data_IF_615841136405
#
_entry.id   IF_615841136405
#
_cell.length_a   1.000
_cell.length_b   1.000
_cell.length_c   1.000
_cell.angle_alpha   90.00
_cell.angle_beta   90.00
_cell.angle_gamma   90.00
#
_symmetry.space_group_name_H-M   'P 1'
#
loop_
_entity.id
_entity.type
_entity.pdbx_description
1 polymer ?
#
# COMPACT_ATOMS: atom_id res chain seq x y z
N UNK A 1 2.79 12.19 26.80
CA UNK A 1 2.17 11.57 25.94
C UNK A 1 2.07 12.55 24.91
N UNK A 2 2.50 12.55 23.32
CA UNK A 2 2.45 13.66 22.10
C UNK A 2 0.83 13.26 21.61
N UNK A 3 0.14 14.10 22.09
CA UNK A 3 -0.92 14.30 21.20
C UNK A 3 -0.80 13.79 19.44
N UNK A 4 -1.29 13.13 18.90
CA UNK A 4 -1.51 12.49 17.82
C UNK A 4 -2.40 13.40 17.01
N UNK A 5 -2.23 14.41 15.91
CA UNK A 5 -2.63 15.27 14.94
C UNK A 5 -4.04 14.02 14.32
N UNK A 6 -5.58 13.96 15.05
CA UNK A 6 -6.37 13.17 13.92
C UNK A 6 -7.01 14.01 13.30
N UNK A 7 -6.72 15.21 12.84
CA UNK A 7 -7.72 15.81 11.74
C UNK A 7 -7.26 15.11 10.72
N UNK A 8 -8.56 14.91 9.93
CA UNK A 8 -9.21 14.84 8.49
C UNK A 8 -7.72 15.31 7.60
N UNK A 9 -7.51 13.46 6.94
CA UNK A 9 -6.69 14.10 5.87
C UNK A 9 -7.41 14.12 4.35
N UNK A 10 -6.68 15.40 3.98
CA UNK A 10 -8.12 15.43 2.52
C UNK A 10 -6.91 15.63 1.89
N UNK A 11 -6.89 14.93 0.42
CA UNK A 11 -6.06 15.15 -1.03
C UNK A 11 -6.98 15.21 -1.61
N UNK A 12 -6.45 15.95 -3.05
CA UNK A 12 -7.28 15.74 -4.33
C UNK A 12 -6.16 14.75 -5.19
N UNK A 13 -6.77 13.50 -5.86
CA UNK A 13 -5.86 12.63 -6.81
C UNK A 13 -5.88 13.30 -8.54
N UNK A 14 -5.52 12.90 -9.49
CA UNK A 14 -5.46 13.21 -10.57
C UNK A 14 -6.13 12.61 -11.16
N UNK A 15 -7.07 11.08 -10.61
CA UNK A 15 -8.01 10.32 -11.06
C UNK A 15 -9.21 10.23 -10.28
N UNK A 16 -10.65 9.81 -10.32
CA UNK A 16 -11.46 9.72 -9.30
C UNK A 16 -11.20 8.42 -8.82
N UNK A 17 -11.67 8.51 -7.39
CA UNK A 17 -11.76 7.01 -6.95
C UNK A 17 -13.16 6.32 -6.92
N UNK A 18 -13.22 4.86 -6.73
CA UNK A 18 -14.35 4.27 -6.70
C UNK A 18 -15.41 4.97 -5.32
N UNK A 19 -16.22 5.32 -5.40
CA UNK A 19 -17.32 5.52 -4.49
C UNK A 19 -17.38 4.92 -3.21
N UNK A 20 -17.69 3.88 -3.95
CA UNK A 20 -17.47 2.20 -3.07
C UNK A 20 -16.47 2.43 -1.68
N UNK A 21 -15.69 3.05 -1.97
CA UNK A 21 -14.86 3.08 -1.08
C UNK A 21 -15.23 3.70 0.96
N UNK A 22 -16.48 4.34 0.43
CA UNK A 22 -16.90 5.02 1.47
C UNK A 22 -17.48 3.88 2.35
N UNK A 23 -17.58 2.59 1.94
CA UNK A 23 -17.74 1.63 2.33
C UNK A 23 -17.33 1.38 3.85
N UNK A 24 -15.84 1.35 3.73
CA UNK A 24 -14.99 1.60 5.09
C UNK A 24 -15.45 2.41 5.55
N UNK A 25 -15.22 2.73 7.16
CA UNK A 25 -14.86 3.08 8.52
C UNK A 25 -14.33 5.15 7.71
N UNK A 26 -14.33 5.61 8.30
CA UNK A 26 -13.42 7.39 7.93
C UNK A 26 -13.21 7.71 6.72
N UNK A 27 -13.64 7.02 5.53
CA UNK A 27 -13.60 7.21 4.18
C UNK A 27 -14.46 8.16 3.30
N UNK A 28 -14.60 9.59 2.50
CA UNK A 28 -15.49 10.18 2.01
C UNK A 28 -14.57 9.95 0.87
N UNK A 29 -15.46 9.24 -0.21
CA UNK A 29 -15.27 9.85 -1.79
C UNK A 29 -15.78 10.79 -2.62
N UNK A 30 -15.56 12.31 -2.73
CA UNK A 30 -15.86 13.04 -3.73
C UNK A 30 -15.45 13.30 -4.91
N UNK A 31 -15.34 12.12 -5.88
CA UNK A 31 -15.14 11.63 -7.08
C UNK A 31 -13.43 12.01 -6.97
N UNK A 32 -12.40 12.65 -7.29
CA UNK A 32 -10.97 13.02 -7.07
C UNK A 32 -10.68 13.23 -5.64
N UNK A 33 -11.71 13.83 -4.85
CA UNK A 33 -11.15 14.09 -3.89
C UNK A 33 -11.20 12.55 -2.87
N UNK A 34 -10.51 12.99 -1.68
CA UNK A 34 -10.83 11.51 -0.59
C UNK A 34 -10.49 12.61 0.57
N UNK A 35 -11.51 12.20 1.35
CA UNK A 35 -10.95 12.66 3.08
C UNK A 35 -11.29 11.59 3.72
N UNK A 36 -10.35 11.11 4.93
CA UNK A 36 -10.12 10.37 5.47
C UNK A 36 -9.83 10.66 7.39
N UNK A 37 -11.03 10.36 8.03
CA UNK A 37 -11.00 10.36 8.88
C UNK A 37 -10.12 9.39 10.07
N UNK A 38 -8.84 9.40 10.68
CA UNK A 38 -7.71 9.20 11.39
C UNK A 38 -8.75 8.21 12.20
N UNK A 39 -9.49 8.75 13.23
CA UNK A 39 -10.08 8.07 14.34
C UNK A 39 -10.75 6.88 14.10
N UNK A 40 -11.44 6.92 12.90
CA UNK A 40 -12.51 6.02 12.15
C UNK A 40 -11.59 4.82 11.31
N UNK A 41 -10.76 5.20 10.76
CA UNK A 41 -10.04 4.69 9.51
C UNK A 41 -9.16 3.95 10.18
N UNK A 42 -8.17 3.49 11.08
CA UNK A 42 -6.83 3.15 11.83
C UNK A 42 -7.83 2.45 12.47
N UNK A 43 -6.86 0.81 12.91
CA UNK A 43 -7.15 0.27 14.07
C UNK A 43 -6.06 0.57 14.99
N UNK A 44 -5.17 1.33 14.59
CA UNK A 44 -3.93 1.65 15.65
C UNK A 44 -3.63 2.83 14.61
N UNK A 45 -3.49 3.90 14.82
CA UNK A 45 -2.87 5.35 14.96
C UNK A 45 -1.84 5.94 15.99
N UNK A 46 -0.17 5.96 15.26
CA UNK A 46 0.70 5.69 16.56
C UNK A 46 1.73 6.87 16.21
N UNK A 47 2.08 7.21 14.99
CA UNK A 47 2.61 7.86 14.57
C UNK A 47 2.12 8.39 12.97
N UNK A 48 2.25 10.36 12.84
CA UNK A 48 1.79 10.91 11.97
C UNK A 48 2.80 11.49 10.81
N UNK A 49 3.87 10.85 11.26
CA UNK A 49 5.24 11.01 10.25
C UNK A 49 5.78 9.81 9.15
N UNK A 50 6.10 9.93 8.09
CA UNK A 50 6.41 9.08 6.68
C UNK A 50 7.55 9.65 6.33
N UNK A 51 8.12 8.89 5.72
CA UNK A 51 9.44 9.26 4.98
C UNK A 51 9.01 9.06 3.73
N UNK A 52 8.97 10.44 2.55
CA UNK A 52 8.68 10.20 1.36
C UNK A 52 9.89 11.06 0.66
N UNK A 53 10.54 10.66 -0.52
CA UNK A 53 10.85 11.09 -1.85
C UNK A 53 9.84 11.85 -2.96
N UNK A 54 10.44 12.97 -3.47
CA UNK A 54 9.53 13.07 -4.91
C UNK A 54 9.22 12.14 -6.17
N UNK A 55 8.72 11.61 -6.27
CA UNK A 55 8.38 11.16 -7.44
C UNK A 55 8.77 11.13 -8.90
N UNK A 56 8.95 12.61 -9.33
CA UNK A 56 10.06 13.01 -9.83
C UNK A 56 11.46 12.70 -10.08
N UNK A 57 12.07 12.75 -8.89
CA UNK A 57 13.42 12.06 -8.62
C UNK A 57 13.30 11.16 -8.53
N UNK A 58 12.49 10.03 -7.87
CA UNK A 58 13.00 8.67 -9.06
C UNK A 58 12.48 8.47 -10.13
N UNK A 59 11.38 8.57 -11.21
CA UNK A 59 11.56 8.53 -12.13
C UNK A 59 12.56 9.46 -12.68
N UNK A 60 13.54 10.90 -12.31
CA UNK A 60 14.68 10.96 -13.47
C UNK A 60 16.28 10.38 -13.00
N UNK A 61 16.12 9.66 -12.17
CA UNK A 61 17.17 9.35 -10.92
C UNK A 61 17.40 7.94 -10.37
N UNK A 62 16.17 6.84 -10.91
CA UNK A 62 16.10 5.48 -10.27
C UNK A 62 15.61 4.55 -11.12
N UNK A 63 14.44 4.86 -12.05
CA UNK A 63 13.42 3.88 -12.68
C UNK A 63 14.08 3.15 -14.14
N UNK A 64 15.15 4.17 -14.22
CA UNK A 64 15.69 3.42 -15.52
C UNK A 64 17.53 2.98 -15.24
N UNK A 65 17.46 3.18 -13.97
CA UNK A 65 19.11 2.84 -13.27
C UNK A 65 19.29 1.23 -13.14
N UNK A 66 19.99 0.68 -14.11
CA UNK A 66 20.69 -0.64 -13.63
C UNK A 66 21.56 -1.00 -12.63
N UNK A 67 20.91 -2.03 -11.98
CA UNK A 67 21.75 -3.10 -11.61
C UNK A 67 23.41 -3.08 -11.71
N UNK A 68 24.49 -3.14 -10.73
CA UNK A 68 25.54 -2.77 -11.34
C UNK A 68 26.44 -4.36 -10.68
N UNK A 69 27.46 -4.51 -10.33
CA UNK A 69 28.52 -5.72 -10.05
C UNK A 69 28.51 -4.91 -8.65
N UNK A 70 28.96 -3.58 -8.27
CA UNK A 70 29.42 -2.90 -7.01
C UNK A 70 27.82 -2.76 -6.08
N UNK A 71 26.44 -3.10 -7.00
CA UNK A 71 25.53 -1.97 -6.02
C UNK A 71 24.12 -2.84 -6.80
N UNK A 72 23.71 -3.57 -6.01
CA UNK A 72 22.11 -4.60 -5.59
C UNK A 72 20.65 -3.42 -6.12
N UNK A 73 19.70 -3.77 -6.83
CA UNK A 73 19.00 -2.56 -6.92
C UNK A 73 18.42 -1.99 -5.40
N UNK A 74 18.43 -3.51 -4.39
CA UNK A 74 18.15 -2.69 -2.67
C UNK A 74 19.16 -1.73 -2.56
N UNK A 75 20.22 -1.58 -2.87
CA UNK A 75 21.16 -0.80 -2.51
C UNK A 75 21.16 0.38 -2.79
N UNK A 76 20.37 0.37 -4.36
CA UNK A 76 20.47 1.57 -4.85
C UNK A 76 19.32 2.22 -4.59
N UNK A 77 18.17 1.57 -4.24
CA UNK A 77 16.80 2.36 -3.80
C UNK A 77 17.27 2.80 -2.17
N UNK A 78 17.90 2.13 -1.34
CA UNK A 78 18.47 2.56 -0.14
C UNK A 78 19.35 3.88 0.02
N UNK A 79 19.98 3.80 -1.33
CA UNK A 79 21.08 4.94 -1.05
C UNK A 79 20.23 6.37 -1.76
N UNK A 80 19.01 6.57 -3.08
CA UNK A 80 17.99 7.19 -3.08
C UNK A 80 17.42 7.33 -1.67
N UNK A 81 17.13 6.74 -1.33
CA UNK A 81 16.05 7.13 -0.15
C UNK A 81 16.89 7.92 0.93
N UNK A 82 18.19 7.77 1.38
CA UNK A 82 19.29 8.45 2.26
C UNK A 82 19.27 9.89 1.35
N UNK A 83 19.42 10.30 0.55
CA UNK A 83 19.75 11.05 -0.04
C UNK A 83 18.47 12.11 -0.59
N UNK A 84 17.58 11.57 -0.81
CA UNK A 84 16.53 12.70 -1.49
C UNK A 84 15.05 11.86 -0.39
N UNK A 85 15.28 11.80 0.01
CA UNK A 85 13.82 11.13 1.19
C UNK A 85 13.81 12.46 2.51
N UNK A 86 12.72 13.13 2.98
CA UNK A 86 12.55 13.74 3.65
C UNK A 86 10.91 13.44 4.84
N UNK A 87 11.29 13.33 5.71
CA UNK A 87 10.22 13.50 6.88
C UNK A 87 9.19 14.33 7.02
N UNK A 88 7.94 13.73 6.63
CA UNK A 88 6.79 14.86 6.36
C UNK A 88 5.71 14.16 7.44
N UNK A 89 4.92 15.33 8.03
CA UNK A 89 3.51 14.71 8.27
C UNK A 89 2.18 15.21 7.56
N UNK A 90 2.29 15.71 6.44
CA UNK A 90 1.31 15.80 5.48
C UNK A 90 1.08 14.63 5.05
N UNK A 91 -0.26 13.97 5.40
CA UNK A 91 -0.48 12.88 4.74
C UNK A 91 -1.36 12.61 3.29
N UNK A 92 -1.69 14.19 3.05
CA UNK A 92 -1.96 14.40 1.58
C UNK A 92 -1.06 14.10 0.79
N UNK A 93 0.25 14.66 0.90
CA UNK A 93 1.55 14.42 -0.31
C UNK A 93 2.02 12.94 -0.24
N UNK A 94 1.80 11.99 1.10
CA UNK A 94 2.03 10.72 1.53
C UNK A 94 0.89 9.90 0.18
N UNK A 95 -0.46 10.16 0.68
CA UNK A 95 -1.38 9.66 -0.55
C UNK A 95 -1.34 9.91 -1.77
N UNK A 96 -0.65 11.45 -2.29
CA UNK A 96 -0.39 11.81 -3.84
C UNK A 96 0.80 11.12 -4.42
N UNK A 97 1.93 10.56 -2.87
CA UNK A 97 3.47 10.26 -4.24
C UNK A 97 2.95 8.55 -4.06
N UNK A 98 1.83 8.57 -3.51
CA UNK A 98 1.09 6.82 -3.69
C UNK A 98 0.93 6.65 -4.63
N UNK A 99 0.03 7.53 -5.09
CA UNK A 99 -1.12 7.13 -6.27
C UNK A 99 -0.12 6.98 -7.63
N UNK A 100 0.93 8.18 -7.40
CA UNK A 100 1.91 8.06 -8.81
C UNK A 100 2.55 7.01 -8.59
N UNK A 101 3.07 5.94 -7.73
CA UNK A 101 4.00 4.65 -7.71
C UNK A 101 2.91 4.08 -7.99
N UNK A 102 1.70 3.71 -7.68
CA UNK A 102 1.26 2.88 -7.81
C UNK A 102 0.07 2.64 -9.14
N UNK A 103 0.09 4.17 -9.95
CA UNK A 103 -0.11 4.44 -11.21
C UNK A 103 0.97 3.76 -12.27
N UNK A 104 1.94 4.43 -11.78
CA UNK A 104 3.28 3.49 -12.57
C UNK A 104 3.14 2.01 -12.39
N UNK A 105 3.14 1.63 -11.19
CA UNK A 105 3.37 -0.13 -10.83
C UNK A 105 2.07 -0.66 -11.60
N UNK A 106 0.89 -0.09 -11.28
CA UNK A 106 -0.30 -1.18 -12.15
C UNK A 106 -0.61 -0.27 -13.34
N UNK A 107 0.22 -0.14 -14.21
CA UNK A 107 -0.29 0.67 -15.96
C UNK A 107 -1.08 -0.76 -16.31
N UNK A 108 -1.68 -0.24 -17.55
CA UNK A 108 -2.56 -0.97 -18.02
C UNK A 108 -1.76 -1.87 -19.32
N UNK A 109 -0.52 -1.21 -19.45
CA UNK A 109 0.77 -1.65 -20.50
C UNK A 109 1.44 -3.40 -19.81
N UNK A 110 1.23 -3.30 -18.38
CA UNK A 110 1.07 -4.70 -18.06
C UNK A 110 0.69 -5.88 -18.43
N UNK A 111 -1.04 -5.10 -18.90
CA UNK A 111 -2.24 -6.10 -18.60
C UNK A 111 -1.46 -7.52 -19.78
N UNK A 112 -0.96 -7.05 -20.76
CA UNK A 112 -0.18 -8.21 -22.02
C UNK A 112 0.81 -8.68 -21.28
N UNK A 113 1.50 -8.43 -20.73
CA UNK A 113 2.37 -9.28 -19.61
C UNK A 113 1.94 -10.46 -18.60
N UNK A 114 1.27 -10.35 -18.18
CA UNK A 114 0.15 -10.78 -16.41
C UNK A 114 0.40 -12.58 -16.62
N UNK A 115 0.05 -12.62 -17.92
CA UNK A 115 -0.60 -14.16 -18.58
C UNK A 115 -1.86 -14.46 -17.71
N UNK A 116 -3.22 -13.69 -17.03
CA UNK A 116 -3.99 -13.48 -16.10
C UNK A 116 -5.13 -13.16 -17.28
N UNK A 117 -5.64 -13.51 -17.87
CA UNK A 117 -7.08 -12.81 -19.00
C UNK A 117 -8.18 -12.58 -18.20
N UNK A 118 -8.11 -12.90 -17.24
CA UNK A 118 -9.30 -12.37 -16.01
C UNK A 118 -9.03 -11.03 -15.86
N UNK A 119 -7.70 -10.97 -15.64
CA UNK A 119 -7.53 -9.39 -14.97
C UNK A 119 -7.32 -8.10 -16.11
N UNK A 120 -8.27 -7.24 -15.18
CA UNK A 120 -8.55 -6.09 -16.68
C UNK A 120 -8.07 -4.78 -15.90
N UNK A 121 -8.21 -3.38 -17.08
CA UNK A 121 -7.18 -2.38 -16.48
C UNK A 121 -8.28 -1.87 -14.88
N UNK A 122 -9.79 -2.67 -14.57
CA UNK A 122 -10.64 -2.11 -13.88
C UNK A 122 -10.27 -2.58 -12.49
N UNK A 123 -9.93 -4.43 -12.81
CA UNK A 123 -8.80 -5.01 -11.51
C UNK A 123 -7.45 -3.55 -11.42
N UNK A 124 -6.57 -3.60 -11.92
CA UNK A 124 -5.64 -2.63 -12.12
C UNK A 124 -5.85 -1.55 -11.09
N UNK A 125 -6.94 -0.48 -11.82
CA UNK A 125 -7.61 0.69 -10.84
C UNK A 125 -7.77 0.20 -9.48
N UNK A 126 -8.32 -1.18 -9.08
CA UNK A 126 -8.92 -1.46 -7.67
C UNK A 126 -7.16 -1.56 -6.71
N UNK A 127 -6.08 -2.47 -7.67
CA UNK A 127 -4.89 -2.40 -6.88
C UNK A 127 -4.26 -0.59 -7.14
N UNK A 128 -4.30 0.22 -7.98
CA UNK A 128 -4.26 1.60 -7.41
C UNK A 128 -4.41 2.15 -6.17
N UNK A 129 -5.85 2.20 -6.10
CA UNK A 129 -6.46 2.62 -5.20
C UNK A 129 -6.43 2.14 -3.98
N UNK A 130 -6.12 0.89 -3.67
CA UNK A 130 -6.47 0.11 -2.32
C UNK A 130 -4.90 0.44 -2.30
N UNK A 131 -3.84 0.11 -2.96
CA UNK A 131 -2.36 0.70 -2.43
C UNK A 131 -2.10 1.96 -1.57
N UNK A 132 -2.68 2.70 -2.83
CA UNK A 132 -2.88 4.26 -2.27
C UNK A 132 -3.08 4.47 -1.04
N UNK A 133 -3.95 3.98 -0.73
CA UNK A 133 -4.87 4.10 1.21
C UNK A 133 -3.61 3.15 1.94
N UNK A 134 -3.14 1.85 1.31
CA UNK A 134 -2.08 1.34 1.99
C UNK A 134 -0.83 1.85 2.13
N UNK A 135 -0.55 2.74 1.57
CA UNK A 135 0.80 3.95 1.74
C UNK A 135 0.88 4.70 3.67
N UNK A 136 -0.58 5.08 3.66
CA UNK A 136 -0.53 5.33 5.18
C UNK A 136 -0.18 4.50 6.25
N UNK A 137 0.00 3.57 5.93
CA UNK A 137 0.37 2.45 6.84
C UNK A 137 2.13 2.57 6.95
N UNK A 138 2.06 1.93 8.76
CA UNK A 138 3.23 1.96 8.79
C UNK A 138 4.04 1.02 9.74
N UNK A 139 5.43 0.87 10.06
CA UNK A 139 6.70 -0.15 10.56
C UNK A 139 7.71 0.62 10.72
N UNK A 140 7.53 0.52 11.96
CA UNK A 140 9.15 1.42 12.50
C UNK A 140 10.11 0.38 12.59
N UNK A 141 11.29 0.98 12.20
CA UNK A 141 12.41 0.38 12.27
C UNK A 141 13.04 -1.14 13.29
N UNK A 142 12.04 -0.96 15.09
CA UNK A 142 12.01 -1.86 15.50
C UNK A 142 11.38 -2.83 14.96
N UNK A 143 10.50 -3.01 14.46
CA UNK A 143 9.06 -3.46 13.93
C UNK A 143 8.15 -3.73 14.33
N UNK A 144 7.77 -2.55 15.22
CA UNK A 144 6.37 -2.18 15.61
C UNK A 144 5.56 -1.35 14.15
N UNK A 145 4.45 -2.09 14.72
CA UNK A 145 3.60 -1.91 13.75
C UNK A 145 2.80 -0.04 14.42
N UNK A 146 3.07 0.57 13.60
CA UNK A 146 2.30 2.22 14.79
C UNK A 146 1.28 2.66 14.05
N UNK A 147 1.17 2.27 12.44
CA UNK A 147 -0.22 2.68 12.08
C UNK A 147 -0.81 1.55 10.95
N UNK A 148 -1.79 0.88 11.18
CA UNK A 148 -2.68 -0.22 10.59
C UNK A 148 -4.18 0.56 9.83
N UNK A 149 -4.46 0.50 9.04
CA UNK A 149 -5.64 0.76 8.74
C UNK A 149 -6.26 -0.79 7.67
N UNK A 150 -7.59 -0.81 7.16
CA UNK A 150 -8.35 -2.00 6.72
C UNK A 150 -7.69 -2.19 5.39
N UNK A 151 -6.91 -0.87 4.53
CA UNK A 151 -6.37 -0.90 3.18
C UNK A 151 -4.94 -2.32 3.56
N UNK A 152 -4.54 -2.47 4.76
CA UNK A 152 -3.51 -3.62 4.95
C UNK A 152 -3.77 -4.99 4.59
N UNK A 153 -5.19 -5.20 4.89
CA UNK A 153 -5.81 -6.40 4.47
C UNK A 153 -6.56 -6.45 2.89
N UNK A 154 -5.80 -6.12 2.05
CA UNK A 154 -6.13 -6.20 0.34
C UNK A 154 -7.15 -6.98 0.17
N UNK A 155 -7.70 -8.15 0.04
CA UNK A 155 -8.45 -9.34 -0.18
C UNK A 155 -9.63 -8.99 0.26
N UNK A 156 -9.55 -8.43 2.23
CA UNK A 156 -11.05 -8.28 2.98
C UNK A 156 -11.38 -6.32 2.66
N UNK A 157 -10.49 -5.76 2.24
CA UNK A 157 -10.93 -4.75 2.47
C UNK A 157 -11.38 -4.51 0.57
N UNK A 158 -10.85 -5.15 -0.15
CA UNK A 158 -11.55 -5.43 -1.69
C UNK A 158 -12.70 -5.89 -1.61
N UNK A 159 -12.41 -7.21 -1.37
CA UNK A 159 -14.03 -7.41 -0.80
C UNK A 159 -15.22 -7.09 -0.30
N UNK A 160 -15.39 -5.53 0.24
CA UNK A 160 -16.18 -4.78 1.48
C UNK A 160 -16.10 -3.85 0.26
N UNK A 161 -15.36 -3.59 -0.60
CA UNK A 161 -15.66 -2.20 -1.10
C UNK A 161 -16.36 -2.41 -2.57
N UNK A 162 -15.76 -3.92 -3.85
CA UNK A 162 -16.02 -3.86 -4.72
C UNK A 162 -16.53 -5.19 -4.54
N UNK A 163 -16.96 -6.07 -3.64
CA UNK A 163 -17.82 -7.19 -3.82
C UNK A 163 -17.23 -8.45 -4.74
N UNK A 164 -15.79 -8.02 -4.27
CA UNK A 164 -15.03 -9.26 -4.88
C UNK A 164 -14.94 -11.03 -3.83
N UNK A 165 -15.58 -11.72 -4.36
CA UNK A 165 -15.10 -13.24 -3.79
C UNK A 165 -13.34 -13.27 -3.87
N UNK A 166 -13.53 -14.71 -2.99
CA UNK A 166 -12.30 -15.00 -2.13
C UNK A 166 -11.31 -15.38 -3.49
N UNK A 167 -11.98 -16.09 -4.64
CA UNK A 167 -11.06 -16.36 -5.37
C UNK A 167 -10.44 -15.11 -6.48
N UNK A 168 -10.86 -14.29 -6.78
CA UNK A 168 -11.00 -12.84 -7.71
C UNK A 168 -10.04 -12.28 -6.60
N UNK A 169 -10.34 -11.73 -5.30
CA UNK A 169 -9.63 -11.22 -4.32
C UNK A 169 -8.24 -11.90 -3.80
N UNK A 170 -8.08 -13.28 -4.32
CA UNK A 170 -6.54 -13.97 -3.69
C UNK A 170 -6.16 -13.84 -5.04
N UNK A 171 -6.45 -13.76 -6.00
CA UNK A 171 -5.63 -13.86 -7.59
C UNK A 171 -4.92 -12.28 -7.57
N UNK A 172 -6.05 -10.81 -7.13
CA UNK A 172 -5.52 -9.57 -7.19
C UNK A 172 -4.87 -9.31 -6.70
N UNK A 173 -4.86 -10.24 -5.20
CA UNK A 173 -3.50 -9.96 -4.11
C UNK A 173 -2.04 -10.70 -4.63
N UNK A 174 -2.03 -11.61 -5.29
CA UNK A 174 -1.10 -12.27 -6.22
C UNK A 174 -0.62 -11.85 -7.37
N UNK A 175 -1.45 -10.50 -8.15
CA UNK A 175 -0.94 -9.97 -9.11
C UNK A 175 -0.17 -8.76 -8.23
N UNK A 176 -0.50 -8.07 -6.96
CA UNK A 176 0.29 -7.25 -6.05
C UNK A 176 1.43 -7.66 -5.61
N UNK A 177 1.58 -8.87 -5.20
CA UNK A 177 2.85 -9.47 -4.70
C UNK A 177 3.47 -11.00 -4.70
N UNK A 178 2.70 -11.44 -5.20
CA UNK A 178 2.75 -12.63 -5.26
C UNK A 178 3.22 -13.34 -6.95
N UNK A 179 3.35 -15.00 -7.57
CA UNK A 179 4.14 -15.93 -7.77
C UNK A 179 4.43 -15.24 -9.69
N UNK A 180 3.46 -13.98 -9.71
CA UNK A 180 3.03 -13.44 -11.22
C UNK A 180 4.20 -12.43 -10.88
N UNK A 181 4.93 -11.69 -10.04
CA UNK A 181 5.80 -10.96 -10.06
C UNK A 181 6.65 -11.59 -10.42
N UNK A 182 7.31 -11.12 -12.12
CA UNK A 182 8.59 -11.43 -12.70
C UNK A 182 9.63 -10.67 -12.41
N UNK A 183 10.88 -10.76 -12.14
CA UNK A 183 11.88 -10.12 -11.62
C UNK A 183 11.83 -9.03 -12.27
N UNK A 184 12.07 -8.46 -13.48
CA UNK A 184 11.35 -7.25 -14.22
C UNK A 184 10.33 -6.23 -13.05
N UNK A 185 9.29 -6.75 -12.90
CA UNK A 185 8.65 -6.17 -11.75
C UNK A 185 8.89 -6.12 -10.66
N UNK A 186 9.82 -7.21 -10.16
CA UNK A 186 10.46 -6.95 -9.02
C UNK A 186 11.11 -5.86 -8.67
N UNK A 187 11.79 -5.57 -9.79
CA UNK A 187 12.87 -4.13 -10.02
C UNK A 187 11.93 -3.18 -9.90
N UNK A 188 11.65 -3.08 -10.72
CA UNK A 188 10.85 -1.74 -10.83
C UNK A 188 9.63 -1.46 -9.25
N UNK A 189 8.87 -2.39 -8.92
CA UNK A 189 8.36 -2.28 -7.64
C UNK A 189 9.65 -1.77 -6.26
N UNK A 190 10.59 -2.35 -6.44
CA UNK A 190 11.99 -2.13 -5.64
C UNK A 190 12.19 -0.55 -5.79
N UNK A 191 12.51 0.05 -6.70
CA UNK A 191 12.63 1.49 -7.18
C UNK A 191 11.61 2.65 -7.04
N UNK A 192 10.36 1.90 -7.57
CA UNK A 192 9.22 2.97 -7.39
C UNK A 192 8.58 3.26 -5.81
N UNK A 193 8.76 2.04 -4.90
CA UNK A 193 8.86 2.09 -3.52
C UNK A 193 9.73 2.91 -3.03
N UNK A 194 11.06 3.18 -3.41
CA UNK A 194 11.81 4.77 -2.68
C UNK A 194 10.92 6.15 -2.21
N UNK A 195 10.15 5.75 -2.98
CA UNK A 195 9.37 7.50 -3.06
C UNK A 195 8.29 7.18 -1.90
N UNK A 196 7.90 6.12 -1.57
CA UNK A 196 7.26 6.19 -0.15
C UNK A 196 8.46 5.22 1.11
N UNK A 197 9.94 6.05 0.72
CA UNK A 197 10.93 5.83 2.01
C UNK A 197 11.14 3.91 2.03
N UNK A 198 10.79 3.00 1.47
CA UNK A 198 10.94 1.79 1.85
C UNK A 198 10.62 0.75 0.62
N UNK A 199 10.82 -0.36 0.90
CA UNK A 199 9.92 -1.45 0.06
C UNK A 199 8.87 -2.09 0.49
N UNK A 200 8.33 -2.59 -0.36
CA UNK A 200 7.30 -3.46 -0.11
C UNK A 200 7.18 -4.65 0.71
N UNK A 201 6.48 -4.92 1.53
CA UNK A 201 6.76 -6.36 2.27
C UNK A 201 5.69 -6.92 2.63
N UNK A 202 5.57 -7.94 2.60
CA UNK A 202 4.61 -9.24 2.97
C UNK A 202 4.53 -9.56 4.66
N UNK A 203 3.55 -9.77 5.31
CA UNK A 203 3.15 -10.35 6.32
C UNK A 203 3.17 -12.24 5.92
N UNK A 204 2.50 -12.12 4.49
CA UNK A 204 2.62 -13.21 4.28
C UNK A 204 4.10 -13.76 3.78
N UNK A 205 4.78 -14.92 4.38
CA UNK A 205 6.07 -15.50 3.86
C UNK A 205 6.43 -16.49 3.10
N UNK A 206 5.21 -17.33 2.22
CA UNK A 206 5.04 -18.30 1.47
C UNK A 206 3.51 -18.69 1.25
N UNK A 207 2.47 -18.55 1.80
CA UNK A 207 1.54 -19.22 1.76
C UNK A 207 0.18 -17.86 1.78
N UNK A 208 -0.32 -17.42 0.80
CA UNK A 208 -1.81 -16.72 1.00
C UNK A 208 -2.61 -16.91 2.33
N UNK A 209 -2.29 -16.03 3.25
CA UNK A 209 -3.10 -15.82 4.28
C UNK A 209 -4.05 -14.77 5.34
N UNK A 210 -3.66 -13.76 3.93
CA UNK A 210 -4.20 -12.36 4.54
C UNK A 210 -3.47 -11.29 5.59
N UNK A 211 -1.91 -11.84 5.08
CA UNK A 211 -1.16 -11.37 6.58
C UNK A 211 -1.22 -9.91 5.89
N UNK A 212 -1.62 -9.71 4.62
CA UNK A 212 -1.23 -8.09 3.93
C UNK A 212 -0.05 -7.20 4.00
N UNK A 213 0.06 -6.37 3.16
CA UNK A 213 1.38 -5.89 3.06
C UNK A 213 1.96 -4.32 3.19
N UNK A 214 3.08 -4.21 3.79
CA UNK A 214 3.16 -2.64 3.87
C UNK A 214 4.25 -1.93 2.83
N UNK A 215 4.66 -0.93 3.24
CA UNK A 215 5.91 -0.10 2.28
C UNK A 215 6.95 0.17 3.98
N UNK A 216 8.07 -0.88 4.50
CA UNK A 216 8.48 -1.00 5.74
C UNK A 216 10.17 -0.27 5.04
N UNK A 217 10.84 0.36 5.94
CA UNK A 217 12.26 0.91 6.13
C UNK A 217 12.85 -0.08 6.17
N UNK A 218 13.99 -0.07 5.25
CA UNK A 218 15.41 -0.70 4.95
C UNK A 218 15.88 -1.06 6.30
N UNK A 219 15.98 -1.67 6.79
CA UNK A 219 16.28 -2.72 8.25
C UNK A 219 15.53 -2.69 9.07
N UNK A 220 13.87 -2.58 9.32
CA UNK A 220 13.23 -2.68 9.61
C UNK A 220 13.65 -4.09 10.20
N UNK A 221 13.06 -4.34 11.79
CA UNK A 221 12.84 -6.08 12.36
C UNK A 221 11.74 -6.68 11.86
N UNK A 222 12.02 -7.22 11.08
CA UNK A 222 11.05 -8.47 10.28
C UNK A 222 10.32 -9.53 10.87
N UNK A 223 11.06 -10.02 12.30
CA UNK A 223 10.94 -10.84 13.13
C UNK A 223 9.85 -10.13 13.93
N UNK A 224 9.69 -8.86 14.75
CA UNK A 224 9.01 -8.15 15.76
C UNK A 224 7.47 -7.40 14.53
N UNK A 225 8.09 -7.37 13.46
CA UNK A 225 7.02 -7.03 12.86
C UNK A 225 6.03 -7.99 12.63
N UNK A 226 6.35 -9.70 12.63
CA UNK A 226 5.61 -10.59 12.23
C UNK A 226 4.79 -10.94 13.60
N UNK A 227 5.62 -10.71 14.69
CA UNK A 227 5.35 -11.36 16.00
C UNK A 227 3.57 -10.05 16.58
N UNK A 228 4.01 -8.71 15.95
CA UNK A 228 3.32 -7.91 16.19
C UNK A 228 1.93 -7.89 15.62
N UNK A 229 2.19 -7.99 14.11
CA UNK A 229 0.82 -8.08 12.83
C UNK A 229 0.24 -10.19 13.92
N UNK A 230 0.93 -10.73 14.21
CA UNK A 230 0.16 -12.06 14.54
C UNK A 230 -0.53 -12.03 15.65
N UNK A 231 -0.39 -11.03 16.70
CA UNK A 231 -1.31 -10.56 17.75
C UNK A 231 -2.58 -9.72 17.65
N UNK A 232 -2.97 -9.44 16.68
CA UNK A 232 -3.87 -8.62 16.15
C UNK A 232 -4.50 -8.80 15.11
N UNK A 233 -4.00 -9.72 13.87
CA UNK A 233 -4.29 -9.75 12.62
C UNK A 233 -5.48 -10.60 12.30
N UNK A 234 -6.17 -11.41 13.03
CA UNK A 234 -7.82 -11.95 13.18
C UNK A 234 -8.27 -11.38 13.27
N UNK A 235 -8.41 -10.04 14.51
CA UNK A 235 -9.62 -9.40 14.77
C UNK A 235 -9.46 -8.11 14.21
N UNK A 236 -8.70 -7.74 13.33
CA UNK A 236 -8.47 -6.32 12.36
C UNK A 236 -9.42 -7.53 11.44
N UNK A 237 -9.29 -8.50 10.77
CA UNK A 237 -9.61 -8.75 9.73
C UNK A 237 -11.18 -9.16 9.55
N UNK A 238 -11.53 -9.72 10.96
CA UNK A 238 -13.08 -9.72 10.92
C UNK A 238 -13.50 -8.18 11.43
N UNK A 239 -12.50 -7.06 11.80
CA UNK A 239 -13.72 -5.72 11.50
C UNK A 239 -13.45 -5.71 10.25
N UNK A 240 -12.86 -5.53 9.57
CA UNK A 240 -12.99 -5.28 8.06
C UNK A 240 -14.11 -5.71 7.43
N UNK A 241 -14.52 -7.47 7.64
CA UNK A 241 -15.15 -7.90 6.73
C UNK A 241 -16.68 -7.44 7.62
N UNK A 242 -16.82 -6.83 8.99
CA UNK A 242 -18.18 -6.92 9.18
C UNK A 242 -19.07 -5.46 8.57
N UNK A 243 -17.87 -4.67 8.03
CA UNK A 243 -18.53 -4.27 6.93
C UNK A 243 -18.70 -4.49 5.73
N UNK A 244 -18.63 -5.94 5.47
CA UNK A 244 -19.20 -5.80 3.78
C UNK A 244 -20.73 -5.96 4.54
N UNK A 245 -21.64 -5.49 3.18
CA UNK A 245 -22.98 -5.62 2.89
C UNK A 245 -23.38 -7.01 2.65
N UNK A 246 -24.55 -8.15 3.65
CA UNK A 246 -25.32 -8.80 3.47
C UNK A 246 -25.76 -8.83 1.97
N UNK A 247 -25.36 -10.05 1.11
CA UNK A 247 -26.12 -10.31 -0.11
C UNK A 247 -27.58 -10.64 0.03
N UNK A 248 -28.06 -10.56 1.30
CA UNK A 248 -29.36 -10.90 1.94
C UNK A 248 -29.56 -9.75 3.11
N UNK A 249 -30.45 -8.85 2.32
CA UNK A 249 -30.83 -7.46 3.17
C UNK A 249 -32.24 -7.22 1.48
#
# INVERSE_FOLDING_TARGET
MTTIDTTAITVELPEAFDPRWSRLPGIEVGGRRITIDPAEYFFRFESNTWLVADWELVKAHLLDVDETTESTVEQLALDFIKQHSESTSDAARVLATAYEVYAYLFRDEHLAGLGLPQITAEHLRMLREAATLMALNKVELNGHISNVGPCWFFPAATSVVFDLDEEMGGMLDEVYHGGWFNEQRRIESIKAHAALGGRLVHGCQSVPDQSGGVVAPYGASMANFRDDLAAFKAGWIEQVYAHRLNPAA
#
